data_IF_206397439077
#
_entry.id   IF_206397439077
#
_cell.length_a   1.000
_cell.length_b   1.000
_cell.length_c   1.000
_cell.angle_alpha   90.00
_cell.angle_beta   90.00
_cell.angle_gamma   90.00
#
_symmetry.space_group_name_H-M   'P 1'
#
loop_
_entity.id
_entity.type
_entity.pdbx_description
1 polymer ?
#
# COMPACT_ATOMS: atom_id res chain seq x y z
N UNK A 1 10.78 -20.60 6.32
CA UNK A 1 9.85 -20.47 7.34
C UNK A 1 8.18 -20.52 6.47
N UNK A 2 7.65 -21.74 7.00
CA UNK A 2 6.11 -21.95 6.23
C UNK A 2 5.40 -20.37 6.46
N UNK A 3 4.48 -20.21 5.60
CA UNK A 3 3.81 -19.05 5.91
C UNK A 3 2.80 -18.90 6.48
N UNK A 4 2.22 -19.93 6.95
CA UNK A 4 1.81 -19.91 8.36
C UNK A 4 2.44 -18.89 9.71
N UNK A 5 3.49 -18.86 9.91
CA UNK A 5 3.87 -18.32 11.36
C UNK A 5 4.66 -17.23 10.86
N UNK A 6 4.37 -16.51 9.98
CA UNK A 6 5.17 -14.95 9.72
C UNK A 6 3.94 -14.15 10.78
N UNK A 7 4.56 -13.15 11.14
CA UNK A 7 4.08 -12.30 12.34
C UNK A 7 3.59 -11.36 11.96
N UNK A 8 4.23 -10.76 10.34
CA UNK A 8 3.45 -9.52 9.87
C UNK A 8 2.43 -10.24 9.22
N UNK A 9 1.72 -11.63 9.04
CA UNK A 9 0.52 -11.44 7.94
C UNK A 9 -0.45 -12.01 9.29
N UNK A 10 -0.75 -11.27 9.86
CA UNK A 10 -1.30 -11.01 11.30
C UNK A 10 -2.34 -10.06 11.29
N UNK A 11 -3.02 -9.92 9.96
CA UNK A 11 -3.78 -8.16 10.34
C UNK A 11 -5.06 -8.97 10.74
N UNK A 12 -5.30 -7.56 11.71
CA UNK A 12 -6.29 -7.23 12.59
C UNK A 12 -6.69 -7.06 13.80
N UNK A 13 -5.22 -8.19 14.18
CA UNK A 13 -4.42 -8.00 15.64
C UNK A 13 -3.46 -7.35 15.72
N UNK A 14 -3.27 -7.18 17.15
CA UNK A 14 -2.19 -5.78 17.92
C UNK A 14 -0.68 -6.83 17.14
N UNK A 15 0.00 -6.13 16.85
CA UNK A 15 1.34 -6.28 16.21
C UNK A 15 2.12 -6.71 17.06
N UNK A 16 2.57 -8.12 16.85
CA UNK A 16 3.56 -8.66 17.43
C UNK A 16 4.87 -8.15 17.39
N UNK A 17 5.49 -6.67 17.71
CA UNK A 17 6.42 -6.10 17.70
C UNK A 17 7.74 -7.22 18.23
N UNK A 18 7.96 -7.87 19.19
CA UNK A 18 8.26 -8.71 19.85
C UNK A 18 9.25 -10.01 19.06
N UNK A 19 8.73 -10.55 18.30
CA UNK A 19 8.57 -11.44 17.31
C UNK A 19 8.98 -11.14 15.92
N UNK A 20 8.67 -9.75 15.18
CA UNK A 20 9.23 -9.27 13.95
C UNK A 20 10.89 -9.22 14.05
N UNK A 21 11.47 -9.90 13.08
CA UNK A 21 12.39 -9.73 12.63
C UNK A 21 13.03 -9.02 11.26
N UNK A 22 13.76 -8.61 10.36
CA UNK A 22 14.45 -8.18 9.49
C UNK A 22 13.73 -10.00 7.74
N UNK A 23 14.06 -11.22 8.60
CA UNK A 23 13.79 -12.03 7.79
C UNK A 23 12.38 -12.37 7.83
N UNK A 24 11.57 -11.81 7.95
CA UNK A 24 10.47 -12.11 8.01
C UNK A 24 9.16 -10.70 7.27
N UNK A 25 9.94 -9.89 6.47
CA UNK A 25 9.87 -8.72 5.70
C UNK A 25 9.48 -8.87 4.39
N UNK A 26 10.89 -9.69 3.31
CA UNK A 26 10.70 -10.03 2.20
C UNK A 26 9.68 -11.07 1.85
N UNK A 27 9.50 -12.52 2.58
CA UNK A 27 8.50 -13.56 2.73
C UNK A 27 6.90 -12.98 2.97
N UNK A 28 6.73 -12.06 3.74
CA UNK A 28 6.04 -11.68 3.86
C UNK A 28 4.94 -10.82 3.18
N UNK A 29 5.82 -9.81 2.25
CA UNK A 29 5.36 -8.94 0.98
C UNK A 29 5.33 -9.85 -0.24
N UNK A 30 6.22 -10.53 -0.35
CA UNK A 30 6.01 -11.46 -1.53
C UNK A 30 5.09 -12.74 -1.43
N UNK A 31 4.29 -12.73 -0.35
CA UNK A 31 2.86 -13.72 -0.03
C UNK A 31 1.57 -12.67 -0.04
N UNK A 32 1.46 -11.13 0.17
CA UNK A 32 0.97 -10.42 -0.03
C UNK A 32 0.33 -9.65 -1.01
N UNK A 33 1.58 -9.95 -1.42
CA UNK A 33 1.55 -9.03 -3.15
C UNK A 33 0.47 -9.86 -3.95
N UNK A 34 0.94 -11.18 -4.81
CA UNK A 34 0.03 -11.75 -5.36
C UNK A 34 -1.49 -12.29 -4.80
N UNK A 35 -1.46 -12.09 -3.31
CA UNK A 35 -3.19 -12.02 -2.80
C UNK A 35 -3.81 -10.72 -3.10
N UNK A 36 -3.45 -9.76 -2.88
CA UNK A 36 -3.73 -8.50 -3.30
C UNK A 36 -4.24 -7.82 -4.87
N UNK A 37 -3.29 -8.68 -5.57
CA UNK A 37 -3.78 -8.63 -7.25
C UNK A 37 -4.47 -9.39 -7.57
N UNK A 38 -4.72 -10.88 -7.00
CA UNK A 38 -5.90 -11.59 -7.46
C UNK A 38 -7.07 -11.29 -6.94
N UNK A 39 -7.25 -10.33 -5.59
CA UNK A 39 -8.90 -9.72 -5.17
C UNK A 39 -8.61 -8.45 -5.96
N UNK A 40 -8.10 -7.32 -6.39
CA UNK A 40 -7.85 -6.43 -7.25
C UNK A 40 -8.39 -7.08 -8.52
N UNK A 41 -7.85 -8.13 -9.04
CA UNK A 41 -8.84 -8.49 -10.41
C UNK A 41 -9.79 -9.19 -10.09
N UNK A 42 -10.77 -9.69 -9.35
CA UNK A 42 -12.00 -9.80 -9.39
C UNK A 42 -12.95 -8.91 -8.68
N UNK A 43 -12.14 -7.81 -8.15
CA UNK A 43 -12.65 -6.40 -7.84
C UNK A 43 -13.19 -5.80 -9.01
N UNK A 44 -11.83 -5.75 -10.03
CA UNK A 44 -12.63 -5.17 -10.99
C UNK A 44 -13.35 -6.17 -12.27
N UNK A 45 -13.16 -6.90 -12.24
CA UNK A 45 -14.44 -8.06 -12.72
C UNK A 45 -15.54 -7.85 -12.68
N UNK A 46 -15.95 -7.76 -10.96
CA UNK A 46 -17.48 -7.75 -10.89
C UNK A 46 -17.57 -6.91 -9.54
N UNK A 47 -17.54 -5.50 -9.66
CA UNK A 47 -18.32 -5.36 -8.07
C UNK A 47 -19.45 -4.24 -8.78
N UNK A 48 -19.93 -4.16 -7.46
CA UNK A 48 -21.59 -3.35 -7.59
C UNK A 48 -20.84 -1.60 -7.35
N UNK A 49 -21.28 -0.20 -7.70
CA UNK A 49 -21.20 1.16 -7.89
C UNK A 49 -21.57 1.45 -6.07
N UNK A 50 -21.76 0.71 -5.10
CA UNK A 50 -22.15 1.00 -4.05
C UNK A 50 -21.29 1.32 -2.74
N UNK A 51 -21.29 1.39 -1.56
CA UNK A 51 -20.26 1.61 -0.63
C UNK A 51 -19.83 -0.14 -0.44
N UNK A 52 -20.84 -1.14 -0.34
CA UNK A 52 -20.87 -1.80 0.14
C UNK A 52 -20.12 -3.26 -0.73
N UNK A 53 -20.35 -2.71 -2.09
CA UNK A 53 -20.34 -3.29 -3.39
C UNK A 53 -18.89 -2.44 -3.81
N UNK A 54 -18.33 -1.90 -3.37
CA UNK A 54 -16.65 -1.46 -4.04
C UNK A 54 -15.86 -0.55 -3.38
N UNK A 55 -17.11 0.22 -1.87
CA UNK A 55 -15.49 0.88 -1.45
C UNK A 55 -15.19 -0.22 -0.21
N UNK A 56 -16.21 -1.20 0.01
CA UNK A 56 -15.83 -1.98 1.15
C UNK A 56 -14.67 -3.35 0.83
N UNK A 57 -15.33 -3.98 -0.42
CA UNK A 57 -13.96 -4.47 -0.96
C UNK A 57 -12.68 -3.94 -1.13
N UNK A 58 -12.21 -2.69 -1.28
CA UNK A 58 -11.32 -1.96 -1.91
C UNK A 58 -10.35 -1.91 -0.76
N UNK A 59 -10.88 -1.22 0.35
CA UNK A 59 -10.20 -1.56 1.89
C UNK A 59 -10.05 -2.94 1.67
N UNK A 60 -10.58 -3.78 1.95
CA UNK A 60 -9.80 -5.59 2.78
C UNK A 60 -9.14 -5.59 2.11
N UNK A 61 -9.32 -5.45 0.18
CA UNK A 61 -7.93 -6.03 0.00
C UNK A 61 -6.76 -5.32 -0.40
N UNK A 62 -6.51 -3.90 0.18
CA UNK A 62 -5.75 -2.92 0.54
C UNK A 62 -5.17 -3.64 1.90
N UNK A 63 -5.70 -3.71 2.67
CA UNK A 63 -5.53 -3.59 4.27
C UNK A 63 -4.48 -4.49 4.80
N UNK A 64 -4.46 -5.32 4.37
CA UNK A 64 -3.44 -7.07 4.43
C UNK A 64 -2.04 -6.55 4.35
N UNK A 65 -1.83 -5.57 2.94
CA UNK A 65 -0.10 -5.13 2.99
C UNK A 65 -0.12 -3.59 3.61
N UNK A 66 -1.17 -3.36 3.38
CA UNK A 66 -0.58 -1.56 4.30
C UNK A 66 -0.21 -2.28 5.67
N UNK A 67 -1.26 -2.74 6.30
CA UNK A 67 -1.21 -3.31 7.63
C UNK A 67 0.29 -3.79 8.00
N UNK A 68 0.70 -4.50 7.17
CA UNK A 68 2.51 -5.12 7.42
C UNK A 68 3.29 -4.19 7.03
N UNK A 69 2.96 -3.23 6.36
CA UNK A 69 4.11 -2.29 5.50
C UNK A 69 3.97 -1.39 6.64
N UNK A 70 2.78 -0.78 6.73
CA UNK A 70 3.04 -0.03 8.51
C UNK A 70 4.28 -0.54 9.68
N UNK A 71 3.59 -1.71 9.65
CA UNK A 71 4.29 -2.45 10.78
C UNK A 71 5.95 -2.08 10.44
N UNK A 72 6.20 -2.63 9.69
CA UNK A 72 8.04 -2.34 8.86
C UNK A 72 8.36 -1.21 9.00
N UNK A 73 7.75 -0.33 8.38
CA UNK A 73 7.77 1.42 8.39
C UNK A 73 7.83 1.81 10.12
N UNK A 74 7.17 1.45 10.61
CA UNK A 74 7.27 2.00 12.18
C UNK A 74 8.29 1.09 12.85
N UNK A 75 9.22 0.16 12.42
CA UNK A 75 10.18 -0.51 12.82
C UNK A 75 11.41 -0.12 12.79
N UNK A 76 11.49 0.43 11.20
CA UNK A 76 13.17 0.75 10.66
C UNK A 76 12.40 2.65 11.75
N UNK A 77 11.88 3.20 11.79
CA UNK A 77 11.83 4.34 12.69
C UNK A 77 12.39 4.67 14.13
N UNK A 78 11.52 3.03 14.65
CA UNK A 78 12.33 2.96 16.01
C UNK A 78 12.89 2.13 16.54
N UNK A 79 13.46 0.77 15.43
CA UNK A 79 14.46 0.14 16.00
C UNK A 79 15.33 -0.12 14.87
N UNK A 80 15.67 0.61 14.08
CA UNK A 80 16.73 0.44 12.88
C UNK A 80 17.73 0.11 12.93
N UNK A 81 18.12 -0.93 12.13
CA UNK A 81 19.16 -1.77 11.88
C UNK A 81 19.28 -2.07 10.44
N UNK A 82 20.61 -2.52 10.13
CA UNK A 82 21.30 -2.54 8.63
C UNK A 82 19.88 -3.45 8.15
N UNK A 83 19.88 -4.75 8.82
CA UNK A 83 19.26 -6.38 8.44
C UNK A 83 17.93 -5.29 7.57
N UNK A 84 17.37 -4.49 8.88
CA UNK A 84 15.74 -4.55 8.56
C UNK A 84 16.01 -3.58 7.51
N UNK A 85 16.65 -2.56 7.38
CA UNK A 85 17.11 -1.58 6.10
C UNK A 85 17.13 -2.55 4.74
N UNK A 86 17.69 -2.94 4.88
CA UNK A 86 18.33 -3.88 3.18
C UNK A 86 16.34 -4.80 3.19
N UNK A 87 16.33 -5.20 3.82
CA UNK A 87 14.87 -5.81 3.92
C UNK A 87 13.85 -5.13 2.95
N UNK A 88 13.62 -3.89 3.94
CA UNK A 88 12.86 -3.06 2.91
C UNK A 88 13.13 -2.18 1.74
N UNK A 89 14.77 -1.82 1.72
CA UNK A 89 14.93 -1.66 0.43
C UNK A 89 14.67 -2.39 -0.76
N UNK A 90 14.47 -3.43 -0.37
CA UNK A 90 14.48 -4.66 -1.44
C UNK A 90 13.26 -4.77 -1.82
N UNK A 91 12.25 -4.57 -0.58
CA UNK A 91 10.55 -4.82 -0.60
C UNK A 91 10.08 -4.13 -1.35
N UNK A 92 10.32 -2.07 -0.87
CA UNK A 92 9.81 -1.27 -1.30
C UNK A 92 9.45 -0.97 -2.75
N UNK A 93 10.44 -1.08 -3.80
CA UNK A 93 9.63 -0.53 -5.46
C UNK A 93 8.42 -1.81 -5.84
N UNK A 94 8.42 -2.96 -4.84
CA UNK A 94 7.12 -4.04 -5.26
C UNK A 94 5.89 -3.45 -4.63
N UNK A 95 6.19 -2.86 -3.37
CA UNK A 95 5.04 -2.16 -2.51
C UNK A 95 4.75 -0.96 -2.83
N UNK A 96 5.35 -0.03 -3.39
CA UNK A 96 5.00 1.30 -4.36
C UNK A 96 4.11 1.14 -5.88
N UNK A 97 4.76 -0.04 -6.70
CA UNK A 97 3.98 -0.53 -7.72
C UNK A 97 2.56 -1.20 -7.30
N UNK A 98 2.48 -1.86 -6.68
CA UNK A 98 1.03 -2.70 -5.61
C UNK A 98 0.13 -1.35 -5.49
N UNK A 99 0.23 -0.42 -5.11
CA UNK A 99 -0.73 0.76 -4.10
C UNK A 99 -0.78 1.40 -5.42
N UNK A 100 -0.05 1.71 -6.79
CA UNK A 100 -0.02 2.33 -7.80
C UNK A 100 -1.30 1.64 -8.60
N UNK A 101 -0.83 0.22 -8.43
CA UNK A 101 -1.75 -0.82 -9.49
C UNK A 101 -3.27 -0.33 -8.98
N UNK A 102 -3.68 -0.38 -7.70
CA UNK A 102 -4.81 0.18 -7.38
C UNK A 102 -5.03 1.38 -8.07
N UNK A 103 -4.49 2.35 -7.09
CA UNK A 103 -4.73 4.02 -7.63
C UNK A 103 -5.32 3.96 -8.67
N UNK A 104 -4.46 3.32 -9.50
CA UNK A 104 -4.25 3.78 -11.30
C UNK A 104 -5.38 2.78 -11.44
N UNK A 105 -6.16 1.72 -11.41
CA UNK A 105 -7.17 0.94 -11.68
C UNK A 105 -8.16 1.49 -12.31
N UNK A 106 -8.13 1.72 -13.44
CA UNK A 106 -9.25 2.61 -14.45
C UNK A 106 -11.21 2.31 -14.16
N UNK A 107 -11.34 0.36 -13.90
CA UNK A 107 -12.34 0.32 -13.42
C UNK A 107 -13.08 0.73 -12.15
N UNK A 108 -12.21 0.71 -11.35
CA UNK A 108 -12.59 0.98 -9.66
C UNK A 108 -12.57 2.71 -9.87
N UNK A 109 -11.62 3.25 -10.53
CA UNK A 109 -11.77 4.74 -10.32
C UNK A 109 -13.21 4.92 -11.29
N UNK A 110 -13.61 4.90 -11.96
CA UNK A 110 -14.78 4.94 -12.97
C UNK A 110 -16.15 4.10 -12.00
N UNK A 111 -16.11 2.99 -11.55
CA UNK A 111 -16.52 2.71 -10.13
C UNK A 111 -16.83 3.49 -9.44
N UNK A 112 -15.72 4.50 -8.32
CA UNK A 112 -16.30 5.07 -6.96
C UNK A 112 -16.39 6.06 -7.81
N UNK A 113 -16.66 6.97 -9.08
CA UNK A 113 -17.03 8.05 -9.84
C UNK A 113 -18.49 7.65 -9.37
N UNK A 114 -19.17 6.31 -9.85
CA UNK A 114 -20.75 5.72 -9.98
C UNK A 114 -21.45 5.69 -8.54
N UNK A 115 -20.66 5.54 -7.56
CA UNK A 115 -20.82 5.58 -6.62
C UNK A 115 -20.71 6.91 -5.54
N UNK A 116 -20.79 7.70 -6.13
CA UNK A 116 -20.81 9.44 -5.69
C UNK A 116 -22.67 10.00 -6.45
N UNK A 117 -22.82 9.20 -7.45
CA UNK A 117 -23.47 9.41 -8.28
C UNK A 117 -24.73 8.68 -8.11
N UNK A 118 -24.78 7.20 -7.95
CA UNK A 118 -25.85 6.16 -7.93
C UNK A 118 -26.52 5.85 -6.53
N UNK A 119 -24.99 5.59 -5.03
CA UNK A 119 -25.74 5.26 -3.85
C UNK A 119 -26.23 6.33 -3.49
N UNK A 120 -27.50 6.08 -2.78
CA UNK A 120 -28.76 7.18 -2.22
C UNK A 120 -28.18 7.12 -0.46
N UNK A 121 -27.36 5.54 -0.40
CA UNK A 121 -26.65 5.47 1.01
C UNK A 121 -25.74 5.92 1.72
N UNK A 122 -25.38 6.87 1.03
CA UNK A 122 -23.88 7.64 1.50
C UNK A 122 -24.26 8.82 2.53
N UNK A 123 -23.81 8.38 3.30
CA UNK A 123 -23.89 9.72 4.48
C UNK A 123 -22.52 10.69 4.04
N UNK A 124 -22.56 11.57 4.77
CA UNK A 124 -21.44 12.77 4.84
C UNK A 124 -20.22 12.07 4.74
N UNK A 125 -19.82 11.39 5.72
CA UNK A 125 -18.77 10.97 6.11
C UNK A 125 -18.36 9.40 4.85
N UNK A 126 -19.06 9.14 4.56
CA UNK A 126 -19.28 7.95 3.51
C UNK A 126 -18.77 8.89 2.39
N UNK A 127 -19.52 9.58 1.77
CA UNK A 127 -19.51 10.34 0.86
C UNK A 127 -18.19 11.53 1.10
N UNK A 128 -17.90 11.83 1.79
CA UNK A 128 -16.05 12.70 1.65
C UNK A 128 -15.22 11.48 1.54
N UNK A 129 -15.26 10.46 2.13
CA UNK A 129 -14.52 9.28 1.88
C UNK A 129 -14.31 8.73 0.04
N UNK A 130 -15.33 8.30 -0.44
CA UNK A 130 -15.06 8.45 -2.11
C UNK A 130 -14.51 9.31 -2.45
N UNK A 131 -15.17 10.83 -2.37
CA UNK A 131 -14.48 12.26 -2.93
C UNK A 131 -13.08 11.65 -2.89
N UNK A 132 -12.27 11.72 -1.67
CA UNK A 132 -11.12 11.58 -1.71
C UNK A 132 -10.39 10.34 -2.11
N UNK A 133 -11.26 9.36 -2.56
CA UNK A 133 -10.36 8.11 -3.00
C UNK A 133 -10.57 8.66 -4.61
N UNK A 134 -11.54 9.17 -5.19
CA UNK A 134 -11.24 9.64 -6.38
C UNK A 134 -10.21 10.48 -6.48
N UNK A 135 -10.30 11.39 -5.93
CA UNK A 135 -9.06 12.67 -5.93
C UNK A 135 -7.93 12.10 -5.47
N UNK A 136 -7.41 11.15 -5.03
CA UNK A 136 -6.61 10.14 -5.06
C UNK A 136 -5.72 9.91 -5.99
N UNK A 137 -6.58 8.60 -6.64
CA UNK A 137 -6.48 8.59 -7.92
C UNK A 137 -6.33 9.18 -9.38
N UNK A 138 -6.46 10.66 -9.10
CA UNK A 138 -6.52 11.57 -10.39
C UNK A 138 -5.03 12.08 -9.94
N UNK A 139 -4.88 12.04 -8.44
CA UNK A 139 -3.21 12.56 -7.74
C UNK A 139 -2.58 11.62 -8.20
N UNK A 140 -2.43 10.13 -8.29
CA UNK A 140 -1.55 9.10 -8.69
C UNK A 140 -1.95 8.87 -10.15
N UNK A 141 -2.38 9.63 -11.06
CA UNK A 141 -2.21 9.76 -12.41
C UNK A 141 -2.99 8.79 -13.13
N UNK A 142 -3.78 8.66 -12.49
CA UNK A 142 -4.56 7.69 -13.85
C UNK A 142 -5.12 8.43 -14.74
N UNK A 143 -5.28 9.44 -14.90
CA UNK A 143 -5.84 10.14 -16.33
C UNK A 143 -4.32 10.30 -16.94
N UNK A 144 -3.35 9.36 -16.85
CA UNK A 144 -1.86 9.65 -17.78
C UNK A 144 -1.89 8.15 -18.77
N UNK A 145 -1.47 8.40 -19.94
CA UNK A 145 -1.41 7.27 -20.81
C UNK A 145 -0.15 7.10 -21.17
N UNK A 146 0.56 5.76 -21.77
CA UNK A 146 1.64 5.34 -22.18
C UNK A 146 2.73 5.94 -21.27
N UNK A 147 3.57 6.11 -22.26
CA UNK A 147 5.19 6.57 -21.56
C UNK A 147 4.84 7.97 -20.56
N UNK A 148 3.76 8.56 -20.41
CA UNK A 148 3.66 9.33 -19.54
C UNK A 148 3.42 8.54 -17.71
N UNK A 149 2.38 7.59 -17.87
CA UNK A 149 2.13 6.65 -16.84
C UNK A 149 3.55 6.29 -16.50
N UNK A 150 4.60 5.49 -17.52
CA UNK A 150 5.41 4.95 -17.21
C UNK A 150 6.16 5.84 -16.24
N UNK A 151 6.61 7.26 -16.96
CA UNK A 151 7.24 7.78 -16.26
C UNK A 151 6.92 8.43 -15.14
N UNK A 152 5.65 8.63 -14.78
CA UNK A 152 5.07 8.72 -13.51
C UNK A 152 5.05 7.78 -12.29
N UNK A 153 4.75 6.77 -12.74
CA UNK A 153 5.46 5.07 -11.81
C UNK A 153 6.83 5.14 -11.29
N UNK A 154 7.56 5.36 -12.46
CA UNK A 154 9.38 5.48 -12.38
C UNK A 154 9.62 6.48 -11.19
N UNK A 155 9.28 7.88 -11.27
CA UNK A 155 9.34 8.84 -10.40
C UNK A 155 8.80 8.28 -9.02
N UNK A 156 7.67 7.58 -9.29
CA UNK A 156 6.88 7.67 -7.70
C UNK A 156 8.38 6.35 -6.90
N UNK A 157 8.74 5.50 -7.29
CA UNK A 157 9.32 4.48 -6.95
C UNK A 157 10.84 5.10 -6.49
N UNK A 158 11.05 6.22 -7.23
CA UNK A 158 12.54 6.76 -7.26
C UNK A 158 12.38 7.87 -6.11
N UNK A 159 11.36 8.30 -6.21
CA UNK A 159 10.68 9.48 -4.92
C UNK A 159 11.12 8.70 -3.42
N UNK A 160 10.37 7.08 -3.36
CA UNK A 160 10.46 6.46 -2.22
C UNK A 160 12.05 5.64 -1.75
N UNK A 161 12.79 5.67 -2.84
CA UNK A 161 13.61 5.28 -2.31
C UNK A 161 14.75 6.74 -2.01
N UNK A 162 14.63 7.64 -2.45
CA UNK A 162 15.48 9.01 -2.35
C UNK A 162 15.02 9.08 -0.88
N UNK A 163 13.62 9.20 -0.41
CA UNK A 163 13.50 9.53 0.77
C UNK A 163 13.51 8.39 2.08
N UNK A 164 13.98 7.29 1.98
CA UNK A 164 14.05 6.46 2.55
C UNK A 164 15.89 6.46 2.66
N UNK A 165 16.61 6.63 1.32
CA UNK A 165 17.60 6.67 1.71
C UNK A 165 18.22 8.16 2.32
N UNK A 166 17.36 9.51 1.97
CA UNK A 166 17.75 10.42 3.27
C UNK A 166 17.82 10.26 4.81
N UNK A 167 16.56 9.63 4.83
CA UNK A 167 16.18 9.04 6.38
C UNK A 167 17.27 8.38 7.24
N UNK A 168 18.21 7.21 6.32
CA UNK A 168 18.41 6.32 7.00
C UNK A 168 20.27 7.63 7.10
N UNK A 169 20.53 8.13 6.40
CA UNK A 169 21.65 9.27 6.14
C UNK A 169 21.31 9.94 7.27
N UNK A 170 20.40 10.59 7.54
CA UNK A 170 20.30 11.58 8.51
C UNK A 170 20.11 10.50 9.68
N UNK A 171 20.00 9.42 10.03
CA UNK A 171 20.19 9.17 11.24
C UNK A 171 21.28 8.31 11.51
N UNK A 172 22.16 8.30 10.61
CA UNK A 172 23.77 7.40 10.18
C UNK A 172 24.69 8.67 10.89
N UNK A 173 24.29 9.69 10.68
CA UNK A 173 24.87 11.46 10.53
C UNK A 173 24.97 11.60 11.93
N UNK A 174 23.55 11.83 12.75
CA UNK A 174 23.48 11.99 14.09
C UNK A 174 23.89 10.85 14.95
N UNK A 175 23.74 9.41 14.81
CA UNK A 175 24.33 8.78 15.81
C UNK A 175 26.21 8.46 15.78
N UNK A 176 27.01 9.22 14.83
CA UNK A 176 28.29 9.51 14.50
C UNK A 176 28.86 9.96 15.67
N UNK A 177 27.91 11.06 16.18
CA UNK A 177 28.71 12.38 17.04
C UNK A 177 27.68 11.89 18.75
N UNK A 178 26.77 10.88 18.74
CA UNK A 178 26.38 10.34 20.25
C UNK A 178 26.93 9.37 21.23
#
# INVERSE_FOLDING_TARGET
>A
MTSAENPLLRVGELPRFDAITAAHVEPAIRELLPRQQAALDALEGAHAPTWDGLVVPLRRLAEPLSSAWGVVGHLISVKNAPELRQAHERAQPEVVAARMRIDQSEPLYRGLKRVLTEDRSLDSGRKRVVEQMVRDAELAGIGLQGAQRERFNALEIELSELATRYQNQLLDATKAFA
#
